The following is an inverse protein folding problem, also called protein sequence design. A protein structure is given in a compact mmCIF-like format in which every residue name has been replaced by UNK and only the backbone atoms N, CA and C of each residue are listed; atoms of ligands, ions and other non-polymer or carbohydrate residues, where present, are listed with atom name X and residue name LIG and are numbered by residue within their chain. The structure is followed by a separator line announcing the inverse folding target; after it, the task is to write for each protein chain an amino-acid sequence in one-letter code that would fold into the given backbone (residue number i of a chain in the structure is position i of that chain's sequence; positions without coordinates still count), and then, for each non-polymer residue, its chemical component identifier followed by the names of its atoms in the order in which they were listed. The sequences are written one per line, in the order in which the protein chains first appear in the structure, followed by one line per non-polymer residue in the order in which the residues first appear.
data_IF_223780895606
#
_entry.id   IF_223780895606
#
_cell.length_a   1.000
_cell.length_b   1.000
_cell.length_c   1.000
_cell.angle_alpha   90.00
_cell.angle_beta   90.00
_cell.angle_gamma   90.00
#
_symmetry.space_group_name_H-M   'P 1'
#
loop_
_entity.id
_entity.type
_entity.pdbx_description
1 polymer ?
#
# COMPACT_ATOMS: atom_id res chain seq x y z
N UNK A 1 25.96 28.79 30.18
CA UNK A 1 25.59 27.46 30.27
C UNK A 1 24.90 26.76 28.96
N UNK A 2 25.46 28.08 27.64
CA UNK A 2 24.75 26.79 26.31
C UNK A 2 25.64 25.89 25.59
N UNK A 3 26.39 25.03 26.82
CA UNK A 3 26.71 23.76 26.25
C UNK A 3 26.18 23.04 26.45
N UNK A 4 25.65 22.56 27.66
CA UNK A 4 24.47 21.94 28.16
C UNK A 4 22.97 21.88 27.57
N UNK A 5 22.90 22.66 27.07
CA UNK A 5 21.15 22.92 26.10
C UNK A 5 21.90 21.65 25.13
N UNK A 6 23.34 22.54 24.50
CA UNK A 6 23.29 22.11 23.22
C UNK A 6 23.64 20.25 23.30
N UNK A 7 24.14 19.41 24.28
CA UNK A 7 25.00 18.39 24.62
C UNK A 7 23.11 17.67 24.57
N UNK A 8 22.43 18.27 25.45
CA UNK A 8 21.01 17.74 25.48
C UNK A 8 20.36 17.75 24.44
N UNK A 9 20.31 18.68 23.50
CA UNK A 9 19.50 18.49 22.61
C UNK A 9 19.98 17.25 20.98
N UNK A 10 21.53 17.39 21.21
CA UNK A 10 21.75 16.43 20.50
C UNK A 10 21.66 14.87 20.85
N UNK A 11 21.89 14.87 22.22
CA UNK A 11 21.51 13.31 22.48
C UNK A 11 19.75 13.28 22.65
N UNK A 12 19.09 14.34 22.80
CA UNK A 12 17.48 13.99 22.23
C UNK A 12 17.29 13.41 20.46
N UNK A 13 17.71 14.46 19.91
CA UNK A 13 18.40 14.20 18.16
C UNK A 13 18.37 12.63 17.91
N UNK A 14 19.43 12.19 18.87
CA UNK A 14 20.12 10.87 18.60
C UNK A 14 19.06 9.40 18.86
N UNK A 15 18.28 9.94 20.52
CA UNK A 15 17.53 9.00 20.62
C UNK A 15 16.45 8.78 19.42
N UNK A 16 16.11 9.91 19.44
CA UNK A 16 14.68 10.33 18.14
C UNK A 16 14.82 9.50 17.10
N UNK A 17 16.17 9.74 16.47
CA UNK A 17 17.03 8.56 15.31
C UNK A 17 16.66 7.13 15.54
N UNK A 18 17.32 6.88 16.69
CA UNK A 18 17.75 5.69 16.79
C UNK A 18 16.06 4.99 17.63
N UNK A 19 15.07 5.44 18.10
CA UNK A 19 13.51 4.93 18.09
C UNK A 19 13.36 4.70 16.65
N UNK A 20 13.27 5.51 15.84
CA UNK A 20 12.67 6.20 14.53
C UNK A 20 13.35 4.77 13.87
N UNK A 21 14.20 4.27 13.71
CA UNK A 21 14.86 3.47 13.45
C UNK A 21 14.59 2.09 13.35
N UNK A 22 14.37 2.07 14.56
CA UNK A 22 14.20 0.85 15.76
C UNK A 22 12.53 0.15 14.81
N UNK A 23 11.59 1.45 15.26
CA UNK A 23 10.59 1.00 14.84
C UNK A 23 10.29 0.47 13.47
N UNK A 24 11.33 1.09 12.52
CA UNK A 24 11.02 1.19 11.17
C UNK A 24 10.96 -0.42 10.75
N UNK A 25 12.65 -1.16 11.63
CA UNK A 25 12.94 -2.17 11.97
C UNK A 25 11.80 -3.24 12.49
N UNK A 26 11.63 -2.53 13.14
CA UNK A 26 10.35 -3.84 13.60
C UNK A 26 9.18 -3.50 13.05
N UNK A 27 8.92 -2.44 12.22
CA UNK A 27 7.43 -2.83 11.45
C UNK A 27 7.88 -3.96 10.20
N UNK A 28 8.79 -3.69 9.85
CA UNK A 28 9.19 -4.63 8.62
C UNK A 28 9.33 -6.10 8.82
N UNK A 29 10.02 -6.13 10.12
CA UNK A 29 9.72 -7.76 11.04
C UNK A 29 8.27 -7.94 11.15
N UNK A 30 7.57 -7.69 11.65
CA UNK A 30 5.98 -7.49 12.05
C UNK A 30 5.31 -7.48 10.42
N UNK A 31 5.56 -7.26 9.22
CA UNK A 31 4.58 -7.14 8.31
C UNK A 31 5.67 -8.46 7.29
N UNK A 32 6.39 -8.65 7.77
CA UNK A 32 7.41 -10.41 7.38
C UNK A 32 6.75 -11.25 8.06
N UNK A 33 6.62 -11.28 9.59
CA UNK A 33 5.67 -12.28 10.23
C UNK A 33 4.30 -12.31 9.86
N UNK A 34 3.82 -11.31 9.71
CA UNK A 34 2.54 -11.44 9.07
C UNK A 34 2.28 -12.13 7.81
N UNK A 35 2.81 -11.75 6.82
CA UNK A 35 3.48 -12.58 5.43
C UNK A 35 4.01 -14.00 5.77
N UNK A 36 4.23 -14.02 6.76
CA UNK A 36 4.75 -15.84 6.80
C UNK A 36 3.30 -16.59 7.59
N UNK A 37 3.16 -15.84 8.12
CA UNK A 37 1.53 -16.32 9.13
C UNK A 37 0.74 -16.57 7.51
N UNK A 38 0.82 -15.59 7.17
CA UNK A 38 -0.43 -16.19 5.86
C UNK A 38 0.22 -16.79 5.14
N UNK A 39 0.96 -17.05 4.16
CA UNK A 39 1.78 -18.37 3.50
C UNK A 39 1.85 -19.38 3.73
N UNK A 40 2.53 -19.72 5.38
CA UNK A 40 2.11 -20.95 6.36
C UNK A 40 0.19 -21.58 6.28
N UNK A 41 -0.82 -20.32 6.44
CA UNK A 41 -1.58 -20.65 6.08
C UNK A 41 -1.99 -21.28 5.09
N UNK A 42 -2.01 -20.74 3.53
CA UNK A 42 -1.78 -21.14 2.23
C UNK A 42 -1.41 -22.58 2.26
N UNK A 43 0.31 -22.61 2.80
CA UNK A 43 0.91 -23.43 2.42
C UNK A 43 0.52 -24.89 3.31
N UNK A 44 -0.25 -24.36 4.31
CA UNK A 44 -1.18 -25.30 4.93
C UNK A 44 -2.51 -26.20 4.11
N UNK A 45 -3.41 -24.93 4.00
CA UNK A 45 -4.41 -25.79 3.11
C UNK A 45 -4.15 -26.32 1.46
N UNK A 46 -3.21 -26.19 0.90
CA UNK A 46 -2.65 -26.67 0.10
C UNK A 46 -2.42 -27.83 0.07
N UNK A 47 -1.58 -28.23 1.31
CA UNK A 47 -0.90 -29.79 2.29
C UNK A 47 -2.01 -30.53 1.97
N UNK A 48 -3.40 -30.21 3.09
CA UNK A 48 -4.23 -30.81 3.72
C UNK A 48 -5.34 -30.88 2.72
N UNK A 49 -5.46 -29.97 1.26
CA UNK A 49 -6.26 -30.28 0.04
C UNK A 49 -5.78 -31.22 -0.78
N UNK A 50 -4.17 -30.96 -1.16
CA UNK A 50 -4.01 -32.12 -2.58
C UNK A 50 -2.92 -32.59 -2.17
N UNK A 51 -2.48 -32.89 -0.52
CA UNK A 51 -1.77 -33.89 -0.27
C UNK A 51 -0.06 -33.66 -0.55
N UNK A 52 0.30 -32.75 -1.15
CA UNK A 52 1.52 -32.36 -1.64
C UNK A 52 2.59 -32.34 -0.18
N UNK A 53 4.02 -32.39 -1.01
CA UNK A 53 4.56 -32.01 0.48
C UNK A 53 4.91 -30.71 0.97
N UNK A 54 5.00 -30.55 1.84
CA UNK A 54 5.18 -28.92 2.32
C UNK A 54 6.14 -27.92 1.64
N UNK A 55 6.99 -28.27 1.36
CA UNK A 55 8.09 -27.41 0.16
C UNK A 55 7.55 -27.16 -1.11
N UNK A 56 6.51 -28.00 -1.90
CA UNK A 56 5.82 -28.10 -2.78
C UNK A 56 4.73 -26.56 -2.67
N UNK A 57 3.72 -27.00 -1.36
CA UNK A 57 2.89 -26.33 -1.23
C UNK A 57 3.71 -24.85 -0.78
N UNK A 58 4.84 -24.58 0.15
CA UNK A 58 5.11 -23.28 -0.17
C UNK A 58 5.58 -22.63 -1.10
N UNK A 59 6.29 -23.61 -1.94
CA UNK A 59 6.70 -22.98 -3.74
C UNK A 59 5.09 -22.18 -4.34
N UNK A 60 3.92 -23.25 -4.41
CA UNK A 60 3.19 -23.06 -4.61
C UNK A 60 2.25 -21.69 -4.38
N UNK A 61 2.33 -21.34 -2.92
CA UNK A 61 1.78 -20.58 -2.31
C UNK A 61 3.03 -19.34 -2.71
N UNK A 62 3.94 -19.33 -2.81
CA UNK A 62 4.71 -18.09 -2.75
C UNK A 62 4.73 -17.91 -4.56
N UNK A 63 4.64 -18.58 -5.63
CA UNK A 63 4.34 -18.33 -6.65
C UNK A 63 2.81 -17.83 -6.98
N UNK A 64 1.80 -18.40 -6.39
CA UNK A 64 0.30 -18.22 -6.44
C UNK A 64 0.71 -16.62 -6.27
N UNK A 65 0.83 -16.17 -4.62
CA UNK A 65 1.22 -15.07 -4.41
C UNK A 65 1.66 -13.90 -5.22
N UNK A 66 3.13 -14.19 -5.83
CA UNK A 66 3.42 -13.06 -6.86
C UNK A 66 2.67 -12.86 -7.94
N UNK A 67 1.97 -14.49 -8.88
CA UNK A 67 1.05 -14.09 -9.92
C UNK A 67 -0.50 -13.38 -9.66
N UNK A 68 -0.71 -13.45 -8.29
CA UNK A 68 -1.73 -12.76 -7.79
C UNK A 68 -1.68 -11.06 -7.64
N UNK A 69 -0.50 -10.92 -6.93
CA UNK A 69 0.10 -9.43 -6.96
C UNK A 69 0.55 -8.82 -8.61
N UNK A 70 1.25 -9.61 -9.20
CA UNK A 70 1.46 -9.27 -10.79
C UNK A 70 -0.29 -9.32 -11.75
N UNK A 71 -0.75 -9.63 -11.89
CA UNK A 71 -2.46 -9.97 -11.95
C UNK A 71 -3.23 -9.10 -12.10
N UNK A 72 -3.00 -8.70 -10.18
CA UNK A 72 -3.42 -7.39 -9.87
C UNK A 72 -3.05 -5.75 -10.29
N UNK A 73 -2.04 -6.47 -10.16
CA UNK A 73 -1.31 -4.70 -10.72
C UNK A 73 -1.42 -4.42 -12.59
N UNK A 74 -1.37 -5.89 -12.81
CA UNK A 74 -1.64 -5.61 -14.61
C UNK A 74 -2.74 -5.27 -14.92
N UNK A 75 -3.86 -5.60 -13.74
CA UNK A 75 -5.64 -5.19 -13.88
C UNK A 75 -5.83 -3.70 -13.56
N UNK A 76 -5.03 -3.40 -12.56
CA UNK A 76 -5.14 -1.71 -11.84
C UNK A 76 -4.47 -0.90 -12.45
N UNK A 77 -2.97 -0.93 -13.00
CA UNK A 77 -2.01 -0.19 -13.38
C UNK A 77 -2.96 0.46 -14.71
N UNK A 78 -3.35 0.11 -15.83
CA UNK A 78 -3.53 0.44 -17.02
C UNK A 78 -4.77 1.64 -16.67
N UNK A 79 -6.03 1.28 -16.01
CA UNK A 79 -7.29 1.97 -15.77
C UNK A 79 -6.69 2.86 -15.13
N UNK A 80 -6.13 3.10 -13.78
CA UNK A 80 -5.06 4.17 -13.56
C UNK A 80 -4.73 5.60 -14.48
N UNK A 81 -3.99 4.84 -15.39
CA UNK A 81 -3.47 5.49 -16.16
C UNK A 81 -4.19 6.13 -16.87
N UNK A 82 -4.82 5.28 -17.53
CA UNK A 82 -5.97 5.84 -18.53
C UNK A 82 -6.98 6.99 -18.33
N UNK A 83 -7.50 6.53 -16.65
CA UNK A 83 -8.09 7.91 -16.54
C UNK A 83 -7.42 8.83 -15.79
N UNK A 84 -6.57 8.60 -15.32
CA UNK A 84 -5.59 9.82 -15.08
C UNK A 84 -4.91 10.76 -16.32
N UNK A 85 -4.58 9.74 -17.40
CA UNK A 85 -4.88 10.56 -18.99
C UNK A 85 -6.29 11.22 -19.91
N UNK A 86 -7.06 10.71 -19.66
CA UNK A 86 -8.68 10.83 -19.67
C UNK A 86 -8.78 12.76 -18.68
N UNK A 87 -8.85 12.50 -17.77
CA UNK A 87 -8.91 13.57 -17.01
C UNK A 87 -8.08 14.92 -17.36
N UNK A 88 -6.59 14.57 -17.07
CA UNK A 88 -5.59 15.68 -18.05
C UNK A 88 -6.14 16.29 -19.52
N UNK A 89 -6.29 15.27 -20.16
CA UNK A 89 -6.40 15.54 -21.32
C UNK A 89 -8.28 16.29 -21.71
N UNK A 90 -9.15 16.34 -20.51
CA UNK A 90 -10.30 16.48 -20.82
C UNK A 90 -10.13 17.89 -19.91
N UNK A 91 -9.50 18.23 -18.80
CA UNK A 91 -9.17 19.75 -18.01
C UNK A 91 -9.25 20.86 -18.79
N UNK A 92 -8.52 21.12 -20.27
CA UNK A 92 -8.51 22.29 -21.25
C UNK A 92 -10.25 22.33 -21.47
N UNK A 93 -11.03 21.11 -21.76
CA UNK A 93 -12.32 21.39 -22.40
C UNK A 93 -13.57 21.71 -21.06
N UNK A 94 -13.08 21.23 -20.25
CA UNK A 94 -14.13 21.51 -19.01
C UNK A 94 -13.67 23.26 -18.63
N UNK A 95 -12.34 23.34 -18.51
CA UNK A 95 -11.63 24.83 -18.04
C UNK A 95 -12.21 25.39 -19.03
N UNK A 96 -12.18 25.53 -20.02
CA UNK A 96 -13.08 26.65 -21.51
C UNK A 96 -14.28 26.72 -21.45
N UNK A 97 -15.54 25.22 -20.86
CA UNK A 97 -16.44 25.29 -20.52
C UNK A 97 -16.63 26.62 -19.68
N UNK A 98 -15.95 26.55 -18.24
CA UNK A 98 -16.05 27.47 -17.27
C UNK A 98 -15.62 28.46 -17.48
N UNK A 99 -14.69 28.92 -18.63
CA UNK A 99 -14.59 30.20 -18.48
C UNK A 99 -15.79 30.99 -19.73
N UNK A 100 -16.19 29.80 -20.82
CA UNK A 100 -17.13 30.09 -21.34
C UNK A 100 -18.87 30.68 -20.45
N UNK A 101 -18.68 30.02 -19.51
CA UNK A 101 -19.93 30.75 -18.45
C UNK A 101 -19.46 31.88 -17.60
N UNK A 102 -18.41 31.77 -17.43
CA UNK A 102 -17.49 32.80 -16.86
C UNK A 102 -17.92 33.96 -17.49
N UNK A 103 -17.41 33.90 -18.62
CA UNK A 103 -17.41 35.41 -19.57
C UNK A 103 -18.87 35.59 -20.09
N UNK A 104 -19.85 35.00 -19.75
CA UNK A 104 -21.41 34.89 -19.82
C UNK A 104 -21.73 35.44 -18.85
N UNK A 105 -21.33 35.57 -17.47
CA UNK A 105 -21.32 35.99 -16.08
C UNK A 105 -20.80 37.18 -15.99
N UNK A 106 -19.27 37.49 -16.53
CA UNK A 106 -18.94 38.76 -16.62
C UNK A 106 -19.37 39.92 -17.53
N UNK A 107 -20.30 39.98 -18.12
CA UNK A 107 -20.98 40.88 -18.59
C UNK A 107 -22.31 40.97 -17.49
N UNK A 108 -22.64 40.52 -16.31
CA UNK A 108 -23.52 40.97 -15.94
C UNK A 108 -22.66 42.01 -14.13
N UNK A 109 -21.47 41.03 -14.42
CA UNK A 109 -20.38 41.45 -13.36
C UNK A 109 -19.12 41.81 -13.55
N UNK A 110 -18.43 43.07 -13.70
CA UNK A 110 -17.76 43.60 -13.85
C UNK A 110 -16.42 43.30 -13.08
N UNK A 111 -16.63 42.70 -11.92
CA UNK A 111 -15.46 41.96 -10.72
C UNK A 111 -15.02 41.06 -11.20
N UNK A 112 -15.66 40.18 -12.19
CA UNK A 112 -14.86 38.98 -12.55
C UNK A 112 -14.19 39.40 -13.64
N UNK A 113 -14.22 40.06 -14.49
CA UNK A 113 -13.49 40.21 -15.68
C UNK A 113 -11.82 40.35 -15.28
N UNK A 114 -11.40 40.57 -13.91
CA UNK A 114 -10.05 40.85 -13.57
C UNK A 114 -9.21 38.89 -12.80
N UNK A 115 -10.02 38.33 -13.37
CA UNK A 115 -9.46 36.63 -13.05
C UNK A 115 -8.76 36.25 -13.87
N UNK A 116 -7.57 35.52 -13.44
CA UNK A 116 -6.70 35.12 -14.85
C UNK A 116 -7.14 34.04 -15.71
N UNK A 117 -8.18 33.19 -14.73
CA UNK A 117 -9.51 32.51 -15.59
C UNK A 117 -9.91 32.89 -17.06
N UNK A 118 -10.47 34.22 -16.78
CA UNK A 118 -11.37 34.52 -17.69
C UNK A 118 -10.42 35.34 -18.82
N UNK A 119 -9.27 35.07 -18.72
CA UNK A 119 -8.62 35.64 -19.57
C UNK A 119 -7.66 34.49 -20.58
N UNK A 120 -8.10 34.10 -22.45
CA UNK A 120 -7.46 33.45 -22.76
C UNK A 120 -6.10 33.57 -23.39
N UNK A 121 -5.51 34.88 -23.31
CA UNK A 121 -3.82 35.28 -23.55
C UNK A 121 -3.41 35.19 -22.04
N UNK A 122 -3.93 35.10 -20.97
CA UNK A 122 -3.40 34.63 -19.72
C UNK A 122 -1.80 33.06 -20.15
N UNK A 123 -2.27 32.23 -20.68
CA UNK A 123 -1.06 30.92 -20.70
C UNK A 123 -1.56 29.94 -19.55
N UNK A 124 -2.35 30.53 -18.65
CA UNK A 124 -2.30 29.96 -17.29
C UNK A 124 -3.13 28.07 -17.43
N UNK A 125 -3.90 27.97 -18.32
CA UNK A 125 -4.25 26.74 -18.65
C UNK A 125 -3.41 25.77 -19.41
N UNK A 126 -2.46 26.55 -20.44
CA UNK A 126 -1.23 26.00 -20.91
C UNK A 126 -0.12 25.92 -19.92
N UNK A 127 -0.21 26.39 -18.86
CA UNK A 127 0.87 26.20 -17.94
C UNK A 127 -0.17 25.18 -17.18
N UNK A 128 -0.97 25.14 -16.19
CA UNK A 128 -1.79 24.16 -15.52
C UNK A 128 -1.55 22.74 -16.30
N UNK A 129 -1.61 22.18 -17.67
CA UNK A 129 -1.28 21.30 -18.34
C UNK A 129 -0.40 20.96 -18.59
N UNK A 130 0.63 22.00 -19.08
CA UNK A 130 2.34 21.59 -18.50
C UNK A 130 2.38 20.97 -17.64
N UNK A 131 2.47 21.33 -16.55
CA UNK A 131 2.42 21.18 -15.34
C UNK A 131 1.78 19.72 -15.05
N UNK A 132 0.83 19.69 -15.07
CA UNK A 132 0.06 18.16 -14.70
C UNK A 132 0.76 17.28 -15.66
N UNK A 133 1.00 17.59 -16.92
CA UNK A 133 1.74 16.10 -17.54
C UNK A 133 3.19 16.02 -17.53
N UNK A 134 3.93 17.19 -17.00
CA UNK A 134 5.37 16.91 -16.46
C UNK A 134 5.36 16.47 -15.21
N UNK A 135 3.78 16.83 -13.84
CA UNK A 135 4.12 16.29 -13.05
C UNK A 135 3.69 14.21 -13.09
N UNK A 136 2.54 14.10 -13.95
CA UNK A 136 2.70 12.88 -14.51
C UNK A 136 4.00 12.01 -15.05
N UNK A 137 4.22 12.47 -15.96
CA UNK A 137 6.34 11.74 -16.67
C UNK A 137 6.81 12.08 -16.04
N UNK A 138 7.11 12.88 -14.52
CA UNK A 138 7.94 13.29 -13.79
C UNK A 138 7.62 12.57 -12.45
N UNK A 139 6.40 12.15 -11.90
CA UNK A 139 5.95 11.19 -11.03
C UNK A 139 6.30 9.24 -11.50
N UNK A 140 5.88 9.08 -12.67
CA UNK A 140 5.92 8.05 -13.16
C UNK A 140 7.01 7.57 -13.06
N UNK A 141 8.21 8.20 -13.80
CA UNK A 141 9.76 8.09 -13.83
C UNK A 141 10.65 8.11 -12.44
N UNK A 142 10.31 8.89 -11.22
CA UNK A 142 10.92 8.61 -10.17
C UNK A 142 10.30 7.00 -9.51
N UNK A 143 8.99 7.34 -9.17
CA UNK A 143 8.37 5.45 -9.07
C UNK A 143 9.01 4.28 -9.28
N UNK A 144 9.93 4.80 -10.33
CA UNK A 144 10.60 3.43 -11.36
C UNK A 144 11.99 3.44 -10.60
N UNK A 145 12.58 4.47 -10.20
CA UNK A 145 13.89 4.43 -9.29
C UNK A 145 13.67 4.42 -7.98
N UNK A 146 12.98 5.04 -7.12
CA UNK A 146 11.96 5.25 -5.76
C UNK A 146 11.52 3.77 -5.29
N UNK A 147 11.44 3.24 -6.42
CA UNK A 147 11.09 1.95 -7.03
C UNK A 147 12.00 0.71 -6.43
N UNK A 148 13.33 1.24 -6.39
CA UNK A 148 14.79 0.75 -5.98
C UNK A 148 14.50 0.35 -4.24
N UNK A 149 14.29 1.45 -3.53
CA UNK A 149 14.20 1.23 -2.33
C UNK A 149 13.01 0.09 -1.49
N UNK A 150 11.76 0.29 -2.57
CA UNK A 150 10.44 0.17 -1.95
C UNK A 150 10.82 -1.86 -2.19
N UNK A 151 11.33 -1.87 -3.67
CA UNK A 151 11.96 -3.30 -4.34
C UNK A 151 12.97 -4.11 -3.34
N UNK A 152 13.76 -3.51 -2.79
CA UNK A 152 14.60 -3.70 -1.01
C UNK A 152 14.28 -4.35 -0.30
N UNK A 153 13.47 -3.06 0.13
CA UNK A 153 12.49 -3.20 1.50
C UNK A 153 11.49 -4.22 1.03
N UNK A 154 10.44 -4.58 -0.05
CA UNK A 154 9.58 -5.47 -0.06
C UNK A 154 10.49 -6.57 -0.29
N UNK A 155 11.26 -7.03 -1.04
CA UNK A 155 11.98 -7.70 -1.11
C UNK A 155 12.91 -8.46 -0.04
N UNK A 156 13.55 -7.47 1.03
CA UNK A 156 13.41 -8.11 2.57
C UNK A 156 12.80 -8.69 3.28
N UNK A 157 11.35 -7.95 3.03
CA UNK A 157 10.64 -8.41 3.97
C UNK A 157 10.09 -9.88 3.48
N UNK A 158 9.75 -9.78 2.15
CA UNK A 158 9.26 -11.28 1.36
C UNK A 158 10.38 -12.72 1.90
N UNK A 159 11.74 -12.54 1.85
CA UNK A 159 12.62 -13.15 2.06
C UNK A 159 13.27 -13.38 3.23
N UNK A 160 12.35 -12.70 4.60
CA UNK A 160 12.15 -12.44 6.14
C UNK A 160 11.21 -13.57 6.08
N UNK A 161 9.85 -12.74 5.91
CA UNK A 161 8.69 -14.22 5.72
C UNK A 161 9.12 -15.83 4.92
N UNK A 162 9.64 -15.76 4.17
CA UNK A 162 10.02 -16.98 3.51
C UNK A 162 10.78 -17.85 4.48
N UNK A 163 11.83 -17.42 5.00
CA UNK A 163 12.73 -17.84 6.36
C UNK A 163 11.97 -18.13 7.65
N UNK A 164 11.30 -17.49 8.52
CA UNK A 164 10.24 -17.46 9.13
C UNK A 164 8.94 -19.06 8.30
N UNK A 165 8.42 -18.77 8.00
CA UNK A 165 7.62 -19.57 7.05
C UNK A 165 8.32 -21.53 6.95
N UNK A 166 9.50 -20.87 6.30
CA UNK A 166 10.19 -22.68 6.38
C UNK A 166 10.80 -23.36 7.64
N UNK A 167 11.18 -22.81 8.57
CA UNK A 167 11.73 -22.61 9.78
C UNK A 167 11.08 -22.14 11.24
N UNK A 168 9.92 -22.34 11.37
CA UNK A 168 9.04 -21.58 12.22
C UNK A 168 9.36 -21.93 14.01
N UNK A 169 10.46 -23.04 14.22
CA UNK A 169 10.21 -23.77 15.10
C UNK A 169 11.86 -22.98 15.55
N UNK A 170 12.49 -22.62 14.95
CA UNK A 170 14.00 -22.02 14.69
C UNK A 170 13.75 -20.67 15.80
N UNK A 171 13.02 -20.23 14.74
CA UNK A 171 12.50 -18.67 15.14
C UNK A 171 11.77 -18.50 16.41
N UNK A 172 10.85 -19.28 16.57
CA UNK A 172 10.20 -19.89 18.21
C UNK A 172 11.36 -20.14 19.18
N UNK A 173 12.37 -21.19 19.11
CA UNK A 173 13.43 -21.54 20.20
C UNK A 173 14.36 -20.30 20.54
N UNK A 174 14.63 -19.93 19.30
CA UNK A 174 15.59 -18.44 19.18
C UNK A 174 14.81 -17.29 20.09
N UNK A 175 13.72 -17.42 19.81
CA UNK A 175 13.09 -16.36 20.38
C UNK A 175 13.06 -16.60 22.23
N UNK A 176 12.77 -17.52 22.28
CA UNK A 176 12.43 -18.71 23.79
C UNK A 176 13.72 -18.21 24.35
N UNK A 177 15.17 -18.69 23.80
CA UNK A 177 15.52 -18.74 23.92
C UNK A 177 16.65 -17.25 24.87
N UNK A 178 16.42 -16.02 24.47
CA UNK A 178 16.25 -14.49 25.02
C UNK A 178 15.80 -15.01 26.59
N UNK A 179 14.93 -15.02 26.28
CA UNK A 179 13.79 -15.14 27.94
C UNK A 179 14.50 -16.22 28.86
N UNK A 180 14.41 -15.79 30.00
CA UNK A 180 14.64 -16.47 31.53
C UNK A 180 13.90 -17.80 31.60
N UNK A 181 14.90 -19.23 31.96
CA UNK A 181 14.25 -20.44 31.69
C UNK A 181 13.01 -20.46 32.56
N UNK A 182 12.65 -19.46 33.81
CA UNK A 182 11.71 -19.51 34.47
C UNK A 182 10.46 -19.05 33.69
N UNK A 183 10.37 -18.18 32.85
CA UNK A 183 9.71 -17.73 31.79
C UNK A 183 9.06 -18.39 30.51
N UNK A 184 10.13 -19.22 30.37
CA UNK A 184 9.94 -19.68 28.76
C UNK A 184 8.76 -20.47 28.46
N UNK A 185 8.05 -21.43 29.35
CA UNK A 185 7.11 -21.64 29.32
C UNK A 185 5.72 -20.93 29.09
N UNK A 186 5.88 -19.85 29.90
CA UNK A 186 4.67 -18.35 29.61
C UNK A 186 5.25 -17.88 28.18
N UNK A 187 6.32 -17.92 27.42
CA UNK A 187 6.23 -17.07 26.55
C UNK A 187 5.83 -17.73 25.13
N UNK A 188 6.18 -19.42 25.79
CA UNK A 188 6.50 -20.04 24.41
C UNK A 188 4.20 -20.39 24.59
N UNK A 189 3.69 -20.40 25.31
CA UNK A 189 1.82 -19.84 25.11
C UNK A 189 1.74 -19.12 24.43
N UNK A 190 2.18 -17.48 25.07
CA UNK A 190 1.91 -16.32 24.54
C UNK A 190 2.11 -16.15 23.14
N UNK A 191 3.17 -16.50 22.33
CA UNK A 191 3.79 -16.62 20.99
C UNK A 191 2.93 -17.58 20.33
N UNK A 192 2.48 -18.91 21.16
CA UNK A 192 1.48 -19.70 20.30
C UNK A 192 0.40 -19.06 20.03
N UNK A 193 -0.51 -18.42 21.14
CA UNK A 193 -1.63 -17.67 21.09
C UNK A 193 -1.55 -16.70 19.93
N UNK A 194 -0.86 -15.59 20.34
CA UNK A 194 0.17 -14.85 19.09
C UNK A 194 -0.14 -15.22 17.76
N UNK A 195 0.59 -16.24 17.26
CA UNK A 195 0.49 -17.44 15.60
C UNK A 195 -1.09 -17.20 15.64
N UNK A 196 -1.62 -17.95 17.00
CA UNK A 196 -3.34 -18.53 16.50
C UNK A 196 -4.36 -17.25 16.32
N UNK A 197 -4.16 -16.23 17.12
CA UNK A 197 -5.03 -14.86 16.85
C UNK A 197 -4.22 -14.11 14.83
N UNK A 198 -2.99 -13.95 15.28
CA UNK A 198 -2.58 -13.30 13.98
C UNK A 198 -3.11 -14.34 12.22
N UNK A 199 -3.51 -15.76 12.34
CA UNK A 199 -3.37 -16.28 11.46
C UNK A 199 -5.18 -16.34 11.17
N UNK A 200 -5.85 -16.11 12.40
CA UNK A 200 -7.44 -15.81 12.49
C UNK A 200 -7.45 -14.72 12.12
N UNK A 201 -6.81 -13.36 12.21
CA UNK A 201 -7.16 -12.07 11.34
C UNK A 201 -6.83 -12.07 10.29
N UNK A 202 -5.69 -12.50 9.44
CA UNK A 202 -5.26 -12.55 8.00
C UNK A 202 -6.26 -13.24 8.03
N UNK A 203 -6.94 -14.40 7.61
CA UNK A 203 -8.03 -15.23 6.91
C UNK A 203 -9.41 -14.43 7.03
N UNK A 204 -9.90 -13.66 8.24
CA UNK A 204 -10.55 -12.85 8.38
C UNK A 204 -10.48 -11.57 7.47
N UNK A 205 -9.58 -10.85 7.59
CA UNK A 205 -9.14 -9.85 6.49
C UNK A 205 -9.07 -10.12 5.21
N UNK A 206 -8.69 -11.60 4.81
CA UNK A 206 -8.69 -11.71 3.48
C UNK A 206 -10.03 -11.63 2.79
N UNK A 207 -11.14 -12.55 3.25
CA UNK A 207 -12.38 -12.55 3.67
C UNK A 207 -12.83 -11.19 3.69
N UNK A 208 -13.20 -9.98 4.16
CA UNK A 208 -13.12 -9.04 4.35
C UNK A 208 -12.83 -8.33 3.12
N UNK A 209 -11.76 -8.74 2.17
CA UNK A 209 -10.87 -7.67 0.96
C UNK A 209 -11.88 -8.60 -0.22
N UNK A 210 -12.06 -9.70 -0.06
CA UNK A 210 -12.52 -10.11 -1.46
C UNK A 210 -14.27 -9.69 -1.25
N UNK A 211 -14.88 -10.18 -0.31
CA UNK A 211 -16.24 -9.68 0.05
C UNK A 211 -16.74 -8.06 -0.52
N UNK A 212 -15.64 -7.15 0.17
CA UNK A 212 -15.72 -5.50 -0.79
C UNK A 212 -15.28 -5.33 -1.79
N UNK A 213 -14.28 -6.16 -2.45
CA UNK A 213 -13.54 -6.23 -3.74
C UNK A 213 -15.17 -6.61 -4.61
N UNK A 214 -15.65 -7.77 -4.33
CA UNK A 214 -17.02 -8.10 -4.94
C UNK A 214 -18.19 -7.37 -5.04
N UNK A 215 -18.68 -6.89 -3.67
CA UNK A 215 -19.69 -6.10 -3.73
C UNK A 215 -19.43 -4.43 -4.43
N UNK A 216 -17.99 -4.04 -4.11
CA UNK A 216 -17.80 -2.54 -4.73
C UNK A 216 -17.63 -2.75 -6.64
N UNK A 217 -17.34 -3.83 -6.95
CA UNK A 217 -16.82 -4.52 -8.30
C UNK A 217 -18.87 -4.79 -9.14
N UNK A 218 -19.40 -5.26 -8.35
CA UNK A 218 -20.95 -5.69 -8.36
C UNK A 218 -21.71 -4.13 -8.21
N UNK A 219 -21.25 -3.59 -7.56
CA UNK A 219 -22.29 -2.03 -7.56
C UNK A 219 -21.49 -1.31 -8.26
N UNK A 220 -20.57 -1.26 -8.63
CA UNK A 220 -19.95 -0.38 -9.81
C UNK A 220 -20.17 -0.97 -11.19
N UNK A 221 -20.47 -1.89 -11.51
CA UNK A 221 -20.59 -2.76 -12.66
C UNK A 221 -22.43 -2.34 -12.60
N UNK A 222 -23.14 -2.30 -11.73
CA UNK A 222 -24.57 -2.40 -12.10
C UNK A 222 -24.70 -0.53 -12.17
N UNK A 223 -24.02 0.12 -11.70
CA UNK A 223 -23.89 1.52 -12.55
C UNK A 223 -23.44 2.01 -13.32
N UNK A 224 -22.85 0.95 -14.83
CA UNK A 224 -22.38 1.28 -16.10
C UNK A 224 -20.98 2.23 -15.72
N UNK A 225 -20.27 1.64 -14.41
CA UNK A 225 -19.19 2.95 -14.44
C UNK A 225 -17.88 2.19 -15.00
N UNK A 226 -17.01 2.68 -15.87
CA UNK A 226 -15.82 2.02 -16.65
C UNK A 226 -14.88 1.22 -15.33
N UNK A 227 -13.91 0.57 -15.71
CA UNK A 227 -13.13 -0.43 -15.26
C UNK A 227 -13.50 -0.95 -13.79
N UNK A 228 -15.19 -1.12 -13.74
CA UNK A 228 -15.91 -2.00 -12.45
C UNK A 228 -14.98 -2.79 -11.62
N UNK A 229 -14.48 -3.72 -12.07
CA UNK A 229 -13.49 -4.50 -11.78
C UNK A 229 -11.91 -4.23 -11.21
N UNK A 230 -11.13 -3.55 -11.64
CA UNK A 230 -10.32 -2.90 -11.12
C UNK A 230 -10.69 -1.90 -9.84
N UNK A 231 -11.73 -1.32 -10.30
CA UNK A 231 -12.09 -0.03 -8.56
C UNK A 231 -12.63 -1.31 -7.36
N UNK A 232 -12.79 -2.44 -7.75
CA UNK A 232 -13.51 -3.48 -6.79
C UNK A 232 -12.19 -3.83 -6.48
N UNK A 233 -11.70 -4.25 -6.99
CA UNK A 233 -10.21 -5.16 -6.43
C UNK A 233 -9.35 -3.80 -5.48
N UNK A 234 -8.92 -2.58 -6.22
CA UNK A 234 -8.52 -1.65 -5.29
C UNK A 234 -9.07 -1.18 -4.28
N UNK A 235 -10.83 -1.39 -4.12
CA UNK A 235 -11.36 -0.82 -2.62
C UNK A 235 -10.70 -2.26 -2.21
N UNK A 236 -10.97 -3.53 -2.09
CA UNK A 236 -10.66 -4.83 -1.24
C UNK A 236 -9.52 -4.85 -0.99
N UNK A 237 -8.45 -4.75 -1.89
CA UNK A 237 -7.09 -4.38 -1.88
C UNK A 237 -6.53 -3.17 -0.29
N UNK A 238 -7.00 -1.82 -0.40
CA UNK A 238 -6.97 -1.01 0.44
C UNK A 238 -7.50 -0.97 1.65
N UNK A 239 -8.32 -1.75 1.80
CA UNK A 239 -8.95 -1.87 3.29
C UNK A 239 -8.47 -2.95 4.20
N UNK A 240 -7.24 -3.60 3.95
CA UNK A 240 -5.87 -3.91 4.48
C UNK A 240 -5.26 -3.14 5.21
N UNK A 241 -4.96 -1.88 4.71
CA UNK A 241 -4.41 -0.37 5.66
C UNK A 241 -5.60 -0.30 6.59
N UNK A 242 -5.82 -0.34 8.09
CA UNK A 242 -6.86 -0.11 9.35
C UNK A 242 -6.57 1.35 9.08
N UNK A 243 -7.98 1.86 8.93
CA UNK A 243 -8.03 3.27 8.85
C UNK A 243 -7.76 3.28 10.10
N UNK A 244 -6.53 4.34 10.42
CA UNK A 244 -6.56 4.62 12.37
C UNK A 244 -8.08 5.64 12.25
N UNK A 245 -8.74 5.03 13.00
CA UNK A 245 -9.49 5.82 13.39
C UNK A 245 -9.94 6.02 15.45
#
# INVERSE_FOLDING_TARGET
MPGATFVALFVAALVIWFVIRVVEVLLLVFIAALLAVYLSAITDLLERRFRIARWLGLTTAVVGTLAAVAGIGALLVPPVIDQTQALITGLPQTLTSIQNVLATWAVDYPVLRRTELADPSSGFVARLINDASNFLRGSLLPYVTAGGKLFIEGAGVVVMALYLTVRPTLYRDGTLSLMSPKYRALGARVLADAHATLRAWAIGQLLAMMVLAFLTAIGLWALDVPYWLAFGIFTGLVAVVPFFG
#
